data_IF_938679768691
#
_entry.id   IF_938679768691
#
_cell.length_a   1.000
_cell.length_b   1.000
_cell.length_c   1.000
_cell.angle_alpha   90.00
_cell.angle_beta   90.00
_cell.angle_gamma   90.00
#
_symmetry.space_group_name_H-M   'P 1'
#
loop_
_entity.id
_entity.type
_entity.pdbx_description
1 polymer ?
#
# COMPACT_ATOMS: atom_id res chain seq x y z
N UNK A 1 -20.39 -20.24 -3.71
CA UNK A 1 -19.74 -18.79 -4.24
C UNK A 1 -19.94 -17.70 -3.94
N UNK A 2 -20.09 -16.74 -3.00
CA UNK A 2 -20.32 -16.11 -2.04
C UNK A 2 -20.25 -14.62 -3.30
N UNK A 3 -20.52 -13.67 -3.33
CA UNK A 3 -20.39 -12.53 -4.20
C UNK A 3 -19.36 -11.21 -3.13
N UNK A 4 -18.18 -11.04 -4.10
CA UNK A 4 -17.59 -10.37 -3.40
C UNK A 4 -18.27 -9.03 -3.43
N UNK A 5 -18.56 -8.20 -2.04
CA UNK A 5 -19.19 -7.16 -1.88
C UNK A 5 -18.56 -5.89 -1.78
N UNK A 6 -19.26 -5.53 -2.86
CA UNK A 6 -18.68 -4.48 -3.93
C UNK A 6 -18.80 -3.15 -3.05
N UNK A 7 -17.83 -2.50 -2.75
CA UNK A 7 -17.73 -1.10 -2.28
C UNK A 7 -18.34 -0.20 -3.19
N UNK A 8 -19.09 0.86 -2.44
CA UNK A 8 -19.38 2.24 -3.36
C UNK A 8 -18.85 3.46 -2.68
N UNK A 9 -19.01 3.43 -2.08
CA UNK A 9 -17.96 4.68 -0.71
C UNK A 9 -16.96 4.44 0.22
N UNK A 10 -16.06 5.00 -0.10
CA UNK A 10 -15.06 5.01 1.27
C UNK A 10 -15.21 6.27 2.33
N UNK A 11 -16.56 6.78 2.72
CA UNK A 11 -17.27 7.46 3.67
C UNK A 11 -15.81 7.35 5.01
N UNK A 12 -15.58 8.01 6.39
CA UNK A 12 -15.25 7.76 7.09
C UNK A 12 -13.87 6.60 7.15
N UNK A 13 -13.34 6.48 6.01
CA UNK A 13 -12.03 5.49 5.53
C UNK A 13 -10.93 6.80 5.64
N UNK A 14 -9.81 6.09 6.07
CA UNK A 14 -8.15 7.35 6.57
C UNK A 14 -7.50 6.78 5.98
N UNK A 15 -7.78 5.68 5.38
CA UNK A 15 -6.65 4.49 4.70
C UNK A 15 -6.73 3.11 4.53
N UNK A 16 -6.66 2.98 2.90
CA UNK A 16 -7.06 1.55 2.92
C UNK A 16 -5.75 0.68 2.40
N UNK A 17 -5.20 -0.25 3.07
CA UNK A 17 -3.95 -1.21 2.74
C UNK A 17 -4.08 -2.56 1.88
N UNK A 18 -3.53 -2.33 0.56
CA UNK A 18 -3.67 -4.06 -0.06
C UNK A 18 -2.57 -4.46 0.73
N UNK A 19 -2.67 -5.64 1.40
CA UNK A 19 -1.48 -6.38 1.49
C UNK A 19 -1.20 -7.42 0.63
N UNK A 20 0.10 -7.74 0.45
CA UNK A 20 0.74 -9.24 -0.25
C UNK A 20 1.80 -10.00 1.05
N UNK A 21 1.53 -10.69 1.37
CA UNK A 21 2.31 -11.41 1.77
C UNK A 21 1.94 -13.42 1.13
N UNK A 22 1.98 -13.41 -0.13
CA UNK A 22 2.32 -14.30 -1.16
C UNK A 22 3.26 -14.96 -0.99
N UNK A 23 4.56 -14.83 -1.12
CA UNK A 23 5.58 -14.98 -1.05
C UNK A 23 6.55 -14.53 0.39
N UNK A 24 5.18 -14.18 1.46
CA UNK A 24 6.10 -14.07 2.75
C UNK A 24 6.49 -14.64 3.46
N UNK A 25 7.59 -14.99 4.29
CA UNK A 25 7.97 -16.24 5.47
C UNK A 25 8.69 -15.45 6.21
N UNK A 26 7.52 -15.55 7.50
CA UNK A 26 7.95 -14.89 9.05
C UNK A 26 9.66 -15.33 9.11
N UNK A 27 10.23 -16.54 9.07
CA UNK A 27 11.03 -16.81 9.20
C UNK A 27 12.44 -16.28 8.49
N UNK A 28 12.56 -15.49 7.18
CA UNK A 28 12.73 -14.85 6.60
C UNK A 28 12.40 -13.60 5.84
N UNK A 29 11.28 -12.92 7.00
CA UNK A 29 11.03 -11.80 5.99
C UNK A 29 12.11 -10.64 6.69
N UNK A 30 12.89 -10.56 7.20
CA UNK A 30 13.83 -9.45 7.21
C UNK A 30 15.12 -9.77 6.16
N UNK A 31 15.68 -10.28 6.22
CA UNK A 31 16.90 -10.64 5.18
C UNK A 31 16.39 -11.29 4.12
N UNK A 32 16.16 -12.74 4.51
CA UNK A 32 16.13 -13.67 3.49
C UNK A 32 15.55 -13.54 2.62
N UNK A 33 14.78 -12.60 2.21
CA UNK A 33 14.38 -12.69 0.58
C UNK A 33 12.91 -12.88 0.65
N UNK A 34 11.95 -13.29 1.33
CA UNK A 34 10.56 -13.54 1.61
C UNK A 34 9.79 -12.71 2.69
N UNK A 35 9.68 -11.94 1.77
CA UNK A 35 8.69 -10.37 2.22
C UNK A 35 7.69 -10.40 2.11
N UNK A 36 6.94 -9.77 3.00
CA UNK A 36 5.56 -9.42 2.75
C UNK A 36 5.82 -7.29 2.14
N UNK A 37 5.10 -7.71 1.51
CA UNK A 37 4.71 -5.79 0.88
C UNK A 37 2.83 -5.52 1.02
N UNK A 38 3.20 -4.06 0.96
CA UNK A 38 1.72 -3.17 1.07
C UNK A 38 1.67 -2.42 0.11
N UNK A 39 0.63 -1.90 -0.23
CA UNK A 39 0.12 -0.38 -0.91
C UNK A 39 -0.84 0.30 -0.56
N UNK A 40 -0.51 1.26 0.80
CA UNK A 40 -1.32 1.80 2.06
C UNK A 40 -1.94 3.40 0.11
N UNK A 41 -3.15 3.74 0.78
CA UNK A 41 -3.71 4.39 0.26
C UNK A 41 -4.41 5.52 1.58
N UNK A 42 -3.88 6.57 1.23
CA UNK A 42 -4.05 7.75 2.78
C UNK A 42 -5.08 8.07 2.07
N UNK A 43 -6.11 9.16 2.81
CA UNK A 43 -6.75 10.01 2.31
C UNK A 43 -6.41 11.25 2.72
N UNK A 44 -6.61 12.33 1.60
CA UNK A 44 -6.04 13.87 1.15
C UNK A 44 -7.11 14.93 1.88
N UNK A 45 -6.82 15.79 2.09
CA UNK A 45 -7.73 16.57 2.32
C UNK A 45 -8.61 17.20 1.17
N UNK A 46 -8.07 17.40 -0.29
CA UNK A 46 -8.47 17.40 -1.11
C UNK A 46 -9.56 16.15 -1.67
N UNK A 47 -9.72 15.31 -1.11
CA UNK A 47 -10.80 13.83 -1.15
C UNK A 47 -9.93 12.91 -2.55
N UNK A 48 -8.33 13.82 -2.79
CA UNK A 48 -7.59 12.45 -2.95
C UNK A 48 -6.54 11.06 -2.31
N UNK A 49 -6.39 10.34 -2.51
CA UNK A 49 -5.86 9.52 -2.50
C UNK A 49 -4.78 9.37 -2.71
N UNK A 50 -3.35 9.51 -1.12
CA UNK A 50 -2.14 9.28 -1.83
C UNK A 50 -1.66 8.21 -1.27
N UNK A 51 -0.59 7.16 -2.67
CA UNK A 51 -0.17 6.04 -2.38
C UNK A 51 1.34 6.02 -2.20
N UNK A 52 1.46 5.43 -1.29
CA UNK A 52 2.60 4.63 -0.48
C UNK A 52 2.78 3.27 -0.31
N UNK A 53 4.40 3.01 -0.47
CA UNK A 53 4.72 1.65 -0.84
C UNK A 53 5.20 1.36 0.67
N UNK A 54 4.98 -0.11 1.32
CA UNK A 54 5.72 -0.78 2.32
C UNK A 54 5.86 -2.12 2.23
N UNK A 55 7.26 -2.54 2.90
CA UNK A 55 7.75 -4.09 3.18
C UNK A 55 7.70 -4.37 4.46
N UNK A 56 7.86 -5.58 4.45
CA UNK A 56 8.45 -6.11 5.91
C UNK A 56 9.91 -6.18 6.08
N UNK A 57 10.74 -6.10 4.55
CA UNK A 57 12.07 -5.65 5.08
C UNK A 57 12.72 -5.28 5.75
N UNK A 58 13.80 -4.96 6.24
CA UNK A 58 14.77 -4.35 7.28
C UNK A 58 15.51 -3.28 6.61
N UNK A 59 15.62 -3.20 5.09
CA UNK A 59 16.40 -2.19 3.93
C UNK A 59 15.87 -0.90 3.85
N UNK A 60 16.28 -0.09 3.82
CA UNK A 60 15.98 0.95 3.01
C UNK A 60 15.06 1.10 1.86
N UNK A 61 13.56 1.18 1.94
CA UNK A 61 12.59 0.82 1.08
C UNK A 61 11.92 1.92 0.96
N UNK A 62 11.78 2.75 -0.58
CA UNK A 62 11.21 3.86 -0.52
C UNK A 62 9.85 3.76 -0.67
N UNK A 63 9.05 4.93 -0.16
CA UNK A 63 7.29 4.34 0.24
C UNK A 63 6.77 5.35 -0.72
N UNK A 64 7.78 5.82 -1.54
CA UNK A 64 7.24 6.85 -2.82
C UNK A 64 7.36 5.91 -4.33
N UNK A 65 8.40 5.08 -4.70
CA UNK A 65 8.44 4.38 -5.79
C UNK A 65 8.26 2.82 -5.36
N UNK A 66 8.33 2.54 -4.22
CA UNK A 66 8.64 0.42 -3.80
C UNK A 66 9.39 -0.03 -4.14
N UNK A 67 10.96 0.96 -4.53
CA UNK A 67 12.41 0.27 -4.93
C UNK A 67 12.88 0.06 -3.43
N UNK A 68 14.19 -0.77 -3.19
CA UNK A 68 15.05 -1.04 -2.71
C UNK A 68 16.40 -0.60 -3.21
N UNK A 69 16.46 0.57 -3.95
CA UNK A 69 16.94 1.69 -4.79
C UNK A 69 17.31 2.82 -3.67
N UNK A 70 18.54 3.14 -3.61
CA UNK A 70 19.15 4.07 -2.92
C UNK A 70 19.19 5.24 -3.87
N UNK A 71 18.01 6.18 -3.44
CA UNK A 71 17.65 7.63 -4.08
C UNK A 71 18.01 8.90 -3.37
N UNK A 72 19.18 8.44 -2.68
CA UNK A 72 20.36 9.66 -2.39
C UNK A 72 21.46 10.18 -3.85
N UNK A 73 21.24 11.48 -4.01
CA UNK A 73 22.17 11.81 -4.86
C UNK A 73 23.74 11.86 -4.15
N UNK A 74 25.21 12.36 -4.88
CA UNK A 74 26.34 12.22 -4.62
C UNK A 74 26.33 13.09 -3.11
N UNK A 75 25.72 14.20 -3.37
CA UNK A 75 25.50 15.46 -2.10
C UNK A 75 24.13 15.03 -0.97
N UNK A 76 24.29 13.66 -0.80
CA UNK A 76 23.23 13.50 -0.09
C UNK A 76 21.93 13.68 0.01
N UNK A 77 21.18 14.30 -1.21
CA UNK A 77 20.02 14.59 -1.10
C UNK A 77 19.68 13.45 -1.52
N UNK A 78 18.15 13.25 -0.65
CA UNK A 78 17.22 12.65 -1.15
C UNK A 78 15.77 12.79 -2.06
N UNK A 79 16.03 12.15 -3.42
CA UNK A 79 15.41 12.37 -4.88
C UNK A 79 14.72 11.16 -5.53
N UNK A 80 13.52 11.05 -5.15
CA UNK A 80 12.47 9.80 -5.91
C UNK A 80 11.22 11.06 -6.20
N UNK A 81 10.95 12.16 -6.35
CA UNK A 81 9.89 12.46 -6.98
C UNK A 81 8.54 12.48 -5.81
N UNK A 82 7.10 12.83 -6.39
CA UNK A 82 6.21 12.95 -5.51
C UNK A 82 5.61 11.81 -5.40
N UNK A 83 4.35 11.94 -4.32
CA UNK A 83 3.73 10.67 -3.86
C UNK A 83 2.61 10.51 -5.32
N UNK A 84 2.24 9.27 -5.98
CA UNK A 84 1.34 9.41 -6.76
C UNK A 84 -0.04 9.53 -5.87
N UNK A 85 -1.05 10.02 -6.68
CA UNK A 85 -2.12 10.00 -6.24
C UNK A 85 -3.41 9.68 -7.32
N UNK A 86 -4.30 8.86 -6.52
CA UNK A 86 -5.86 8.32 -7.32
C UNK A 86 -6.64 9.05 -6.60
N UNK A 87 -7.62 8.80 -7.75
CA UNK A 87 -9.46 9.13 -7.33
C UNK A 87 -9.76 8.54 -6.42
N UNK A 88 -10.47 8.96 -5.54
CA UNK A 88 -11.70 7.85 -4.81
C UNK A 88 -12.35 6.61 -5.86
N UNK A 89 -12.87 7.21 -6.84
CA UNK A 89 -13.68 6.33 -8.19
C UNK A 89 -12.60 5.44 -8.58
N UNK A 90 -11.78 5.60 -8.55
CA UNK A 90 -10.39 4.64 -9.12
C UNK A 90 -10.08 3.90 -7.99
N UNK A 91 -9.73 3.90 -6.88
CA UNK A 91 -9.26 3.17 -5.45
C UNK A 91 -11.35 2.01 -5.22
N UNK A 92 -11.80 3.06 -5.48
CA UNK A 92 -13.13 1.86 -5.62
C UNK A 92 -13.08 0.64 -6.60
N UNK A 93 -13.04 1.05 -7.94
CA UNK A 93 -12.47 -0.03 -8.75
C UNK A 93 -11.44 -1.16 -8.73
N UNK A 94 -10.24 -0.11 -8.00
CA UNK A 94 -9.30 -1.48 -7.80
C UNK A 94 -9.64 -2.33 -6.88
N UNK A 95 -10.35 -1.85 -5.82
CA UNK A 95 -11.19 -2.49 -4.42
C UNK A 95 -11.79 -3.65 -5.00
N UNK A 96 -12.87 -3.01 -6.25
CA UNK A 96 -13.74 -3.92 -6.40
C UNK A 96 -13.44 -5.40 -7.53
N UNK A 97 -12.09 -4.70 -8.08
CA UNK A 97 -10.83 -5.73 -8.90
C UNK A 97 -10.73 -6.64 -8.41
N UNK A 98 -10.24 -6.48 -6.64
CA UNK A 98 -9.28 -7.15 -6.24
C UNK A 98 -9.89 -8.39 -5.72
N UNK A 99 -9.40 -9.47 -5.57
CA UNK A 99 -9.43 -10.78 -4.92
C UNK A 99 -9.07 -11.37 -3.85
N UNK A 100 -9.68 -11.40 -2.78
CA UNK A 100 -8.82 -11.41 -1.16
C UNK A 100 -8.71 -12.99 -1.72
N UNK A 101 -7.27 -13.25 -1.00
CA UNK A 101 -7.03 -15.05 -0.52
C UNK A 101 -6.59 -15.09 0.88
N UNK A 102 -6.19 -15.64 1.25
CA UNK A 102 -5.75 -16.23 2.70
C UNK A 102 -4.20 -15.20 3.14
N UNK A 103 -3.02 -14.77 1.84
CA UNK A 103 -2.31 -14.17 1.84
C UNK A 103 -2.06 -12.38 1.20
N UNK A 104 -3.13 -12.32 0.29
CA UNK A 104 -3.24 -11.31 0.14
C UNK A 104 -4.67 -10.43 -0.03
N UNK A 105 -5.04 -9.36 1.30
CA UNK A 105 -6.17 -8.93 1.69
C UNK A 105 -6.13 -7.55 1.56
N UNK A 106 -7.01 -7.52 2.04
CA UNK A 106 -7.49 -5.51 2.06
C UNK A 106 -7.67 -4.97 3.64
N UNK A 107 -7.02 -3.97 4.01
CA UNK A 107 -7.12 -3.54 5.55
C UNK A 107 -7.95 -2.34 4.98
N UNK A 108 -8.79 -1.83 5.90
CA UNK A 108 -9.19 -0.80 6.24
C UNK A 108 -9.22 0.07 7.18
N UNK A 109 -8.61 1.30 7.72
CA UNK A 109 -8.39 2.20 8.54
C UNK A 109 -9.47 3.26 8.82
N UNK A 110 -10.52 3.41 9.26
CA UNK A 110 -10.96 4.84 9.51
C UNK A 110 -11.01 5.62 10.91
N UNK A 111 -11.39 7.04 10.74
CA UNK A 111 -11.09 7.82 11.84
C UNK A 111 -11.10 7.20 13.33
N UNK A 112 -9.87 7.38 14.04
CA UNK A 112 -10.38 7.59 15.64
C UNK A 112 -10.73 7.86 15.83
N UNK A 113 -12.50 7.90 16.16
CA UNK A 113 -13.31 9.07 17.02
C UNK A 113 -12.94 9.71 18.39
#
# INVERSE_FOLDING_TARGET
>A
MEKAKKIKSLEGIQRVRFNDFSEYDSEKSANGGAYGFWTDYTRLENGMWEVSYGTTAEFDFCPVCGSFDDHRLEDGTYECGEFQTVSEEELIEEINKFVETDDEFIEYKGEKQ
#
